data_IF_459629956608
#
_entry.id   IF_459629956608
#
_cell.length_a   1.000
_cell.length_b   1.000
_cell.length_c   1.000
_cell.angle_alpha   90.00
_cell.angle_beta   90.00
_cell.angle_gamma   90.00
#
_symmetry.space_group_name_H-M   'P 1'
#
loop_
_entity.id
_entity.type
_entity.pdbx_description
1 polymer ?
#
# COMPACT_ATOMS: atom_id res chain seq x y z
N UNK A 1 -20.88 -13.54 -7.52
CA UNK A 1 -20.00 -13.06 -8.37
C UNK A 1 -19.63 -11.61 -7.17
N UNK A 2 -18.25 -12.07 -6.76
CA UNK A 2 -17.91 -10.76 -5.86
C UNK A 2 -17.35 -9.56 -6.83
N UNK A 3 -18.26 -8.54 -5.64
CA UNK A 3 -18.18 -7.02 -6.31
C UNK A 3 -17.76 -6.09 -5.70
N UNK A 4 -16.59 -5.38 -6.18
CA UNK A 4 -16.02 -4.54 -5.60
C UNK A 4 -16.39 -2.94 -5.56
N UNK A 5 -16.04 -2.35 -4.65
CA UNK A 5 -16.41 -1.17 -4.59
C UNK A 5 -15.26 -0.24 -4.40
N UNK A 6 -14.71 0.72 -5.19
CA UNK A 6 -13.76 1.53 -4.98
C UNK A 6 -14.09 2.26 -3.86
N UNK A 7 -13.61 2.25 -2.76
CA UNK A 7 -13.02 3.28 -1.50
C UNK A 7 -12.16 4.30 -1.36
N UNK A 8 -11.37 4.20 -2.11
CA UNK A 8 -10.00 5.56 -2.63
C UNK A 8 -9.52 5.40 -3.28
N UNK A 9 -9.28 6.31 -4.48
CA UNK A 9 -8.14 6.07 -5.69
C UNK A 9 -7.38 7.62 -5.18
N UNK A 10 -6.01 7.56 -5.21
CA UNK A 10 -4.94 8.64 -4.82
C UNK A 10 -3.60 8.53 -4.70
N UNK A 11 -2.73 9.59 -4.60
CA UNK A 11 -1.65 9.06 -4.75
C UNK A 11 -0.82 9.29 -2.81
N UNK A 12 -0.13 8.21 -2.54
CA UNK A 12 0.24 8.49 -1.30
C UNK A 12 1.80 7.50 -1.30
N UNK A 13 2.79 8.16 -0.33
CA UNK A 13 3.92 8.71 -0.33
C UNK A 13 4.52 8.68 -1.91
N UNK A 14 4.16 9.04 -2.63
CA UNK A 14 4.74 8.79 -3.96
C UNK A 14 4.37 7.87 -5.03
N UNK A 15 3.20 6.87 -4.29
CA UNK A 15 3.02 5.87 -5.04
C UNK A 15 1.07 6.26 -5.17
N UNK A 16 0.82 5.24 -6.40
CA UNK A 16 -0.42 5.78 -6.87
C UNK A 16 -1.45 4.25 -6.22
N UNK A 17 -2.23 4.82 -5.78
CA UNK A 17 -3.22 3.71 -4.32
C UNK A 17 -4.48 3.96 -4.91
N UNK A 18 -5.10 2.66 -5.50
CA UNK A 18 -6.56 2.33 -5.18
C UNK A 18 -6.90 1.14 -4.34
N UNK A 19 -7.82 1.30 -3.52
CA UNK A 19 -8.63 0.84 -2.13
C UNK A 19 -10.15 0.39 -3.04
N UNK A 20 -9.83 -0.97 -2.36
CA UNK A 20 -11.29 -1.67 -3.31
C UNK A 20 -11.83 -2.58 -1.77
N UNK A 21 -13.26 -2.75 -1.59
CA UNK A 21 -13.68 -3.42 -0.36
C UNK A 21 -14.90 -4.35 -1.63
N UNK A 22 -14.72 -5.74 -0.78
CA UNK A 22 -15.15 -6.58 -1.47
C UNK A 22 -16.88 -6.32 -0.69
N UNK A 23 -17.91 -6.68 -1.27
CA UNK A 23 -19.23 -6.86 -0.67
C UNK A 23 -19.17 -7.80 0.32
N UNK A 24 -18.26 -9.25 0.87
CA UNK A 24 -18.20 -9.75 2.07
C UNK A 24 -17.53 -9.23 2.85
N UNK A 25 -16.50 -8.04 2.57
CA UNK A 25 -15.79 -7.57 3.97
C UNK A 25 -14.36 -7.41 3.61
N UNK A 26 -13.84 -8.18 2.78
CA UNK A 26 -12.73 -7.75 2.23
C UNK A 26 -11.98 -6.93 1.85
N UNK A 27 -10.63 -6.63 1.82
CA UNK A 27 -10.30 -4.86 1.16
C UNK A 27 -8.76 -5.31 0.39
N UNK A 28 -8.82 -4.99 -0.74
CA UNK A 28 -7.77 -5.27 -2.34
C UNK A 28 -7.14 -3.56 -2.11
N UNK A 29 -5.70 -3.90 -2.12
CA UNK A 29 -5.04 -2.92 -2.22
C UNK A 29 -4.13 -2.87 -3.53
N UNK A 30 -4.08 -1.54 -4.26
CA UNK A 30 -3.39 -1.71 -5.51
C UNK A 30 -2.47 -0.52 -5.56
N UNK A 31 -1.14 -1.12 -5.52
CA UNK A 31 -0.24 0.37 -5.69
C UNK A 31 0.71 0.37 -6.23
N UNK A 32 0.82 1.57 -7.33
CA UNK A 32 1.60 1.85 -8.58
C UNK A 32 2.97 2.18 -8.42
N UNK A 33 4.20 1.93 -7.99
CA UNK A 33 4.92 2.83 -8.12
C UNK A 33 4.83 3.46 -9.83
N UNK A 34 5.56 5.24 -9.25
CA UNK A 34 5.55 6.22 -10.35
C UNK A 34 7.02 7.03 -10.61
N UNK A 35 7.83 6.17 -9.82
CA UNK A 35 9.14 6.58 -9.99
C UNK A 35 10.00 5.46 -9.94
N UNK A 36 11.20 5.43 -10.83
CA UNK A 36 12.39 4.27 -10.61
C UNK A 36 13.04 5.11 -9.61
N UNK A 37 12.70 4.15 -8.44
CA UNK A 37 14.07 3.72 -7.16
C UNK A 37 15.01 2.78 -7.63
N UNK A 38 16.31 3.52 -7.57
CA UNK A 38 17.91 2.94 -8.20
C UNK A 38 17.84 1.76 -6.86
N UNK A 39 17.27 1.73 -5.81
CA UNK A 39 17.67 1.16 -5.03
C UNK A 39 18.52 1.78 -3.81
N UNK A 40 18.82 1.24 -2.43
CA UNK A 40 19.58 1.83 -2.05
C UNK A 40 20.41 0.38 -1.18
N UNK A 41 21.65 0.51 -0.89
CA UNK A 41 22.52 -0.14 -0.28
C UNK A 41 23.33 0.67 0.95
N UNK A 42 23.45 0.62 1.82
CA UNK A 42 24.09 1.35 2.90
C UNK A 42 24.32 0.72 3.97
N UNK A 43 25.58 1.08 4.84
CA UNK A 43 26.22 0.08 5.48
C UNK A 43 26.41 0.88 7.01
N UNK A 44 25.32 1.00 8.34
CA UNK A 44 25.67 1.63 8.91
C UNK A 44 26.27 0.66 10.50
N UNK A 45 27.24 0.89 10.74
CA UNK A 45 28.66 -0.18 11.75
C UNK A 45 28.25 -1.77 10.78
N UNK A 46 28.07 -1.94 12.15
CA UNK A 46 27.24 -3.57 11.93
C UNK A 46 26.28 -4.10 10.80
N UNK A 47 25.07 -3.06 10.55
CA UNK A 47 23.79 -3.02 10.12
C UNK A 47 24.03 -2.97 8.91
N UNK A 48 23.84 -3.95 7.76
CA UNK A 48 23.76 -4.01 6.62
C UNK A 48 22.17 -3.45 6.28
N UNK A 49 21.55 -2.38 5.29
CA UNK A 49 20.20 -2.43 5.07
C UNK A 49 20.74 -2.87 3.56
N UNK A 50 19.74 -2.98 2.95
CA UNK A 50 19.47 -3.32 1.35
C UNK A 50 18.16 -2.96 1.40
N UNK A 51 17.63 -1.86 0.56
CA UNK A 51 16.50 -1.15 -0.28
C UNK A 51 16.73 -2.04 -1.87
N UNK A 52 16.06 -2.64 -2.30
CA UNK A 52 15.47 -3.47 -3.47
C UNK A 52 15.19 -2.24 -4.63
N UNK A 53 16.04 -1.83 -5.31
CA UNK A 53 15.46 -0.99 -6.60
C UNK A 53 13.82 -1.22 -7.06
N UNK A 54 13.03 -0.15 -7.36
CA UNK A 54 11.78 -0.67 -7.21
C UNK A 54 11.51 0.19 -8.75
N UNK A 55 11.00 -0.37 -10.14
CA UNK A 55 10.77 0.30 -11.19
C UNK A 55 9.48 0.97 -11.30
N UNK A 56 9.54 2.14 -12.14
CA UNK A 56 8.33 2.61 -12.46
C UNK A 56 7.36 1.94 -13.36
N UNK A 57 6.23 1.67 -12.41
CA UNK A 57 5.04 0.98 -13.23
C UNK A 57 4.92 -0.34 -12.38
N UNK A 58 5.71 -0.87 -11.20
CA UNK A 58 5.75 -1.93 -10.31
C UNK A 58 4.89 -1.81 -10.11
N UNK A 59 3.91 -2.85 -10.29
CA UNK A 59 2.10 -3.01 -9.33
C UNK A 59 2.71 -4.20 -7.99
N UNK A 60 2.01 -3.74 -7.26
CA UNK A 60 1.68 -4.47 -6.10
C UNK A 60 0.11 -4.15 -5.64
N UNK A 61 -0.46 -5.54 -5.94
CA UNK A 61 -1.56 -6.04 -5.43
C UNK A 61 -1.88 -6.87 -4.07
N UNK A 62 -2.60 -6.65 -3.09
CA UNK A 62 -2.82 -7.16 -1.74
C UNK A 62 -3.79 -6.82 -1.43
N UNK A 63 -4.08 -8.55 -1.03
CA UNK A 63 -5.67 -9.03 -0.44
C UNK A 63 -5.83 -9.72 0.76
N UNK A 64 -6.74 -8.57 1.29
CA UNK A 64 -6.46 -8.84 3.13
C UNK A 64 -7.99 -9.47 3.83
N UNK A 65 -8.83 -9.74 4.96
CA UNK A 65 -10.02 -10.10 5.56
C UNK A 65 -10.15 -9.35 6.36
N UNK A 66 -9.34 -8.00 6.67
CA UNK A 66 -9.39 -7.30 7.60
C UNK A 66 -9.13 -5.89 7.45
N UNK A 67 -9.58 -4.75 8.24
CA UNK A 67 -9.09 -3.50 8.26
C UNK A 67 -7.47 -3.37 9.12
N UNK A 68 -7.56 -4.27 10.11
CA UNK A 68 -6.22 -4.33 10.49
C UNK A 68 -5.08 -5.37 9.81
N UNK A 69 -5.45 -5.89 9.02
CA UNK A 69 -4.83 -6.61 8.06
C UNK A 69 -4.44 -5.70 6.79
N UNK A 70 -5.26 -4.81 6.80
CA UNK A 70 -5.02 -3.53 5.69
C UNK A 70 -3.54 -3.03 6.11
N UNK A 71 -4.11 -2.55 7.66
CA UNK A 71 -2.85 -1.36 7.72
C UNK A 71 -1.62 -2.48 7.92
N UNK A 72 -1.42 -3.43 8.32
CA UNK A 72 -0.14 -4.22 8.39
C UNK A 72 0.15 -4.06 7.07
N UNK A 73 -0.68 -4.70 6.04
CA UNK A 73 0.06 -4.87 4.71
C UNK A 73 0.69 -3.84 4.13
N UNK A 74 -0.06 -2.60 4.74
CA UNK A 74 0.76 -0.98 4.19
C UNK A 74 1.61 -0.50 5.19
N UNK A 75 2.36 -1.24 5.82
CA UNK A 75 3.51 -0.59 6.65
C UNK A 75 4.73 -2.08 6.02
N UNK A 76 3.95 -2.91 5.90
CA UNK A 76 4.83 -4.30 4.93
C UNK A 76 5.75 -3.79 4.02
N UNK A 77 4.81 -2.80 3.23
CA UNK A 77 5.25 -1.97 1.42
C UNK A 77 5.47 -1.01 2.33
N UNK A 78 6.07 -0.40 3.22
CA UNK A 78 7.14 0.97 3.84
C UNK A 78 6.32 2.03 3.23
N UNK A 79 4.78 1.74 3.61
CA UNK A 79 4.14 3.50 3.73
C UNK A 79 4.74 4.20 4.67
N UNK A 80 4.47 5.49 5.03
CA UNK A 80 4.53 5.84 6.04
C UNK A 80 2.79 6.05 6.99
N UNK A 81 3.51 6.44 8.28
CA UNK A 81 2.27 5.93 9.42
C UNK A 81 1.01 7.09 8.84
N UNK A 82 1.21 8.05 8.28
CA UNK A 82 0.61 9.09 7.44
C UNK A 82 -0.75 8.56 6.48
N UNK A 83 0.36 7.86 5.89
CA UNK A 83 -0.73 7.23 4.92
C UNK A 83 -1.28 6.47 4.91
N UNK A 84 -0.83 5.30 5.70
CA UNK A 84 -1.70 4.19 6.86
C UNK A 84 -2.63 4.92 7.47
N UNK A 85 -2.32 5.92 7.98
CA UNK A 85 -3.81 6.67 8.79
C UNK A 85 -5.39 7.23 7.70
N UNK A 86 -4.42 7.98 7.12
CA UNK A 86 -4.67 8.55 6.07
C UNK A 86 -6.04 7.51 5.38
N UNK A 87 -5.24 6.59 4.76
CA UNK A 87 -5.92 5.18 4.42
C UNK A 87 -7.10 4.28 5.23
N UNK A 88 -6.54 4.39 5.85
CA UNK A 88 -7.24 3.69 7.03
C UNK A 88 -9.14 4.75 7.31
N UNK A 89 -8.66 5.65 7.26
CA UNK A 89 -9.99 6.61 7.57
C UNK A 89 -10.81 7.10 6.19
N UNK A 90 -10.50 6.38 5.18
CA UNK A 90 -11.20 6.39 4.11
C UNK A 90 -11.62 4.78 4.25
N UNK A 91 -11.46 3.83 4.29
CA UNK A 91 -11.73 3.00 4.97
C UNK A 91 -12.41 2.47 5.69
N UNK A 92 -12.74 3.20 6.85
CA UNK A 92 -14.10 3.68 7.34
C UNK A 92 -15.32 4.50 7.31
N UNK A 93 -14.92 4.94 6.16
CA UNK A 93 -15.64 5.74 5.66
C UNK A 93 -16.71 5.19 5.16
N UNK A 94 -18.14 5.60 5.60
CA UNK A 94 -19.73 4.89 5.07
C UNK A 94 -19.62 5.21 3.86
N UNK A 95 -19.73 4.15 2.88
CA UNK A 95 -20.15 4.47 1.84
C UNK A 95 -21.62 5.27 1.06
#
# INVERSE_FOLDING_TARGET
>A
MTTWTTLYTGTLDGRDLTLLQASHGSYKVLTQQKFNDVGIAYQDGPTYVHVSPSSAGEAVESEVMSLDSLAEAMRELHFSAEAVSALMAEAERPA
#
